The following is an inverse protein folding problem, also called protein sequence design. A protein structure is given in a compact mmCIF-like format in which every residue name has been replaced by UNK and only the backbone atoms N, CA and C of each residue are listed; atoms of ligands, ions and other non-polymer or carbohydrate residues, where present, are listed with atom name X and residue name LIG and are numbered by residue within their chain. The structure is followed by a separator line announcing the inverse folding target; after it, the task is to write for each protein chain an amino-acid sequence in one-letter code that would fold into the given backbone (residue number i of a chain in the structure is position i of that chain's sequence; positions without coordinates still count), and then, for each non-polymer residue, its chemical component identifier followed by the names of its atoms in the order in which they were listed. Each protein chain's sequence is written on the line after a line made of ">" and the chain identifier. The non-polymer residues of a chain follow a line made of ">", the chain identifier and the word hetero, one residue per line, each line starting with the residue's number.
data_IF_997432071470
#
_entry.id   IF_997432071470
#
_cell.length_a   1.000
_cell.length_b   1.000
_cell.length_c   1.000
_cell.angle_alpha   90.00
_cell.angle_beta   90.00
_cell.angle_gamma   90.00
#
_symmetry.space_group_name_H-M   'P 1'
#
loop_
_entity.id
_entity.type
_entity.pdbx_description
1 polymer ?
#
# COMPACT_ATOMS: atom_id res chain seq x y z
N UNK A 1 -32.08 -9.15 -1.91
CA UNK A 1 -30.73 -10.54 -1.87
C UNK A 1 -29.48 -10.09 -1.71
N UNK A 2 -28.64 -10.64 -0.91
CA UNK A 2 -27.26 -10.15 -0.35
C UNK A 2 -26.36 -10.90 -1.00
N UNK A 3 -25.25 -10.50 -1.60
CA UNK A 3 -24.26 -10.87 -2.51
C UNK A 3 -23.03 -11.36 -0.91
N UNK A 4 -22.43 -12.34 -1.02
CA UNK A 4 -21.50 -13.13 -0.33
C UNK A 4 -19.81 -12.32 -1.22
N UNK A 5 -19.22 -11.73 -0.58
CA UNK A 5 -18.00 -11.09 -1.73
C UNK A 5 -16.84 -10.93 -0.11
N UNK A 6 -15.57 -11.75 -0.40
CA UNK A 6 -14.09 -11.57 0.64
C UNK A 6 -14.26 -10.62 0.32
N UNK A 7 -13.87 -9.92 1.78
CA UNK A 7 -13.26 -8.51 2.39
C UNK A 7 -11.97 -7.96 3.00
N UNK A 8 -11.23 -7.62 2.62
CA UNK A 8 -9.65 -7.06 3.05
C UNK A 8 -9.85 -6.06 3.89
N UNK A 9 -9.20 -5.58 4.95
CA UNK A 9 -8.70 -4.16 5.62
C UNK A 9 -8.07 -3.63 4.78
N UNK A 10 -8.12 -2.49 5.30
CA UNK A 10 -7.05 -1.04 4.55
C UNK A 10 -7.30 -0.13 5.68
N UNK A 11 -6.05 0.25 6.16
CA UNK A 11 -5.74 1.35 6.91
C UNK A 11 -5.75 2.65 6.16
N UNK A 12 -6.17 3.70 6.93
CA UNK A 12 -6.12 4.88 6.70
C UNK A 12 -4.90 5.23 6.13
N UNK A 13 -4.07 6.52 4.92
CA UNK A 13 -4.89 6.68 3.91
C UNK A 13 -5.30 6.20 2.79
N UNK A 14 -4.84 4.63 3.03
CA UNK A 14 -4.71 3.79 1.64
C UNK A 14 -6.00 3.48 1.06
N UNK A 15 -6.92 3.31 2.55
CA UNK A 15 -8.54 2.68 1.56
C UNK A 15 -9.09 3.77 1.06
N UNK A 16 -9.01 5.12 1.33
CA UNK A 16 -9.30 6.33 0.43
C UNK A 16 -8.81 6.03 -0.87
N UNK A 17 -7.47 6.12 -0.90
CA UNK A 17 -6.91 6.09 -1.96
C UNK A 17 -7.42 4.89 -3.35
N UNK A 18 -7.52 3.76 -2.50
CA UNK A 18 -8.03 2.56 -3.72
C UNK A 18 -9.78 2.62 -3.58
N UNK A 19 -10.41 3.38 -2.91
CA UNK A 19 -11.81 3.43 -3.55
C UNK A 19 -11.79 4.92 -4.09
N UNK A 20 -10.52 5.77 -3.99
CA UNK A 20 -10.77 7.17 -4.86
C UNK A 20 -9.90 6.66 -6.55
N UNK A 21 -9.80 5.59 -6.50
CA UNK A 21 -9.26 5.15 -7.84
C UNK A 21 -7.33 5.21 -7.78
N UNK A 22 -6.92 5.80 -6.90
CA UNK A 22 -5.33 6.57 -6.77
C UNK A 22 -4.80 5.59 -7.00
N UNK A 23 -4.71 4.65 -5.94
CA UNK A 23 -4.08 3.61 -5.44
C UNK A 23 -4.48 1.95 -6.29
N UNK A 24 -3.68 1.78 -7.26
CA UNK A 24 -3.49 0.93 -8.51
C UNK A 24 -3.93 -0.20 -8.15
N UNK A 25 -2.22 -0.38 -7.41
CA UNK A 25 -1.56 -1.63 -7.15
C UNK A 25 -1.70 -1.33 -5.62
N UNK A 26 -2.10 -2.57 -5.09
CA UNK A 26 -2.07 -3.28 -3.47
C UNK A 26 -0.87 -4.16 -3.35
N UNK A 27 0.01 -3.70 -2.33
CA UNK A 27 0.88 -3.77 -1.71
C UNK A 27 0.97 -4.86 -0.55
N UNK A 28 1.27 -6.42 -0.28
CA UNK A 28 1.32 -7.45 0.44
C UNK A 28 1.97 -7.67 0.74
N UNK A 29 2.84 -8.48 2.37
CA UNK A 29 4.13 -9.33 2.59
C UNK A 29 3.97 -10.77 2.05
N UNK A 30 2.51 -10.84 2.25
CA UNK A 30 2.11 -12.08 1.32
C UNK A 30 1.42 -11.91 0.37
N UNK A 31 1.10 -13.01 -0.63
CA UNK A 31 0.42 -12.93 -1.64
C UNK A 31 -1.22 -13.78 -1.57
N UNK A 32 -1.91 -13.28 -0.56
CA UNK A 32 -3.39 -13.41 -0.01
C UNK A 32 -4.10 -12.55 -0.90
N UNK A 33 -4.26 -11.88 -1.95
CA UNK A 33 -5.16 -11.80 -3.19
C UNK A 33 -4.99 -12.44 -4.47
N UNK A 34 -3.86 -13.40 -4.44
CA UNK A 34 -3.28 -14.49 -5.60
C UNK A 34 -4.72 -15.59 -5.78
N UNK A 35 -5.58 -15.92 -4.85
CA UNK A 35 -6.57 -16.57 -5.10
C UNK A 35 -7.80 -15.73 -5.39
N UNK A 36 -7.62 -14.65 -5.40
CA UNK A 36 -8.75 -13.92 -5.58
C UNK A 36 -8.69 -13.00 -6.91
N UNK A 37 -8.01 -13.64 -7.69
CA UNK A 37 -7.63 -12.78 -9.14
C UNK A 37 -9.06 -12.91 -9.91
N UNK A 38 -9.30 -12.04 -10.76
CA UNK A 38 -10.44 -11.91 -11.21
C UNK A 38 -11.74 -11.79 -10.41
N UNK A 39 -11.64 -11.50 -9.13
CA UNK A 39 -13.18 -11.46 -8.27
C UNK A 39 -13.44 -10.24 -7.77
N UNK A 40 -14.20 -9.73 -7.42
CA UNK A 40 -14.71 -8.59 -6.63
C UNK A 40 -14.80 -8.70 -5.59
N UNK A 41 -13.58 -7.63 -4.70
CA UNK A 41 -13.21 -7.89 -3.64
C UNK A 41 -13.74 -6.32 -2.41
N UNK A 42 -14.55 -6.61 -1.16
CA UNK A 42 -15.14 -5.83 -0.47
C UNK A 42 -14.08 -4.88 0.26
N UNK A 43 -13.88 -3.85 0.24
CA UNK A 43 -13.02 -2.54 0.86
C UNK A 43 -13.30 -2.90 2.39
N UNK A 44 -12.35 -2.73 3.31
CA UNK A 44 -13.23 -2.03 4.58
C UNK A 44 -11.98 -1.26 5.52
N UNK A 45 -12.59 -0.45 5.90
CA UNK A 45 -11.78 0.74 6.32
C UNK A 45 -11.36 0.28 7.63
N UNK A 46 -10.00 0.39 8.27
CA UNK A 46 -10.08 0.19 9.67
C UNK A 46 -10.00 1.23 10.45
N UNK A 47 -10.03 1.00 12.11
CA UNK A 47 -10.33 1.76 12.82
C UNK A 47 -9.10 2.57 12.74
N UNK A 48 -7.43 2.08 12.93
CA UNK A 48 -6.61 2.11 13.38
C UNK A 48 -5.65 3.00 11.79
N UNK A 49 -5.16 3.82 12.10
CA UNK A 49 -4.27 4.68 10.94
C UNK A 49 -2.99 3.96 10.64
N UNK A 50 -2.83 4.05 9.13
CA UNK A 50 -1.10 3.61 8.54
C UNK A 50 -0.04 4.09 9.59
N UNK A 51 1.03 3.66 10.44
CA UNK A 51 1.87 4.11 10.98
C UNK A 51 3.01 5.13 10.43
N UNK A 52 3.04 4.90 9.31
CA UNK A 52 4.17 5.51 7.93
C UNK A 52 3.23 7.00 7.37
N UNK A 53 4.79 8.12 7.40
CA UNK A 53 4.14 9.21 6.78
C UNK A 53 4.46 9.25 5.19
N UNK A 54 5.31 7.87 4.85
CA UNK A 54 5.91 7.83 3.21
C UNK A 54 5.08 8.07 2.04
N UNK A 55 3.72 7.58 2.08
CA UNK A 55 2.72 7.91 1.70
C UNK A 55 2.30 9.76 1.13
N UNK A 56 2.78 10.69 2.08
CA UNK A 56 2.79 11.90 1.29
C UNK A 56 3.70 12.06 0.37
N UNK A 57 4.78 11.42 0.77
CA UNK A 57 5.97 12.12 -0.32
C UNK A 57 5.66 11.62 -1.85
N UNK A 58 5.51 10.44 -2.10
CA UNK A 58 4.90 10.32 -3.08
C UNK A 58 3.68 10.87 -3.76
N UNK A 59 2.60 11.37 -3.21
CA UNK A 59 1.61 12.21 -3.56
C UNK A 59 2.28 13.38 -3.67
N UNK A 60 3.64 14.05 -3.06
CA UNK A 60 3.67 15.75 -2.89
C UNK A 60 4.27 15.94 -4.62
N UNK A 61 4.83 14.37 -5.17
CA UNK A 61 5.09 14.55 -6.33
C UNK A 61 3.63 14.72 -7.73
N UNK A 62 2.97 14.55 -7.28
CA UNK A 62 1.74 14.36 -7.92
C UNK A 62 0.42 15.55 -7.74
N UNK A 63 0.81 15.99 -6.58
CA UNK A 63 -0.50 16.63 -6.28
C UNK A 63 0.08 17.64 -5.35
N UNK A 64 -0.80 19.24 -4.98
CA UNK A 64 -0.59 20.20 -4.22
C UNK A 64 -0.27 19.91 -2.94
N UNK A 65 -0.23 20.28 -1.66
CA UNK A 65 -0.94 20.49 -0.71
C UNK A 65 -2.62 20.37 -0.24
N UNK A 66 -3.06 21.63 -0.98
CA UNK A 66 -4.83 21.34 -0.98
C UNK A 66 -5.33 20.42 -1.38
N UNK A 67 -4.95 19.75 -2.71
CA UNK A 67 -5.58 18.94 -3.26
C UNK A 67 -5.34 17.27 -2.16
N UNK A 68 -4.19 17.58 -1.27
CA UNK A 68 -3.96 16.01 -0.81
C UNK A 68 -4.49 16.30 0.11
N UNK A 69 -5.20 17.47 1.08
CA UNK A 69 -5.89 18.04 1.94
C UNK A 69 -7.26 17.47 1.42
N UNK A 70 -7.52 17.87 0.27
CA UNK A 70 -9.46 17.17 -0.24
C UNK A 70 -9.20 15.99 -0.79
N UNK A 71 -8.18 15.36 -0.82
CA UNK A 71 -8.19 13.75 -1.28
C UNK A 71 -8.66 12.95 0.18
N UNK A 72 -7.61 13.50 1.33
CA UNK A 72 -8.07 12.85 2.57
C UNK A 72 -9.01 13.38 3.16
N UNK A 73 -9.94 14.69 3.30
CA UNK A 73 -10.99 14.45 3.33
C UNK A 73 -12.13 13.24 2.72
N UNK A 74 -12.47 13.64 1.13
CA UNK A 74 -12.91 12.37 0.86
C UNK A 74 -12.57 11.02 0.88
N UNK A 75 -11.32 10.83 0.81
CA UNK A 75 -11.39 9.52 1.77
C UNK A 75 -11.93 8.95 3.12
N UNK A 76 -12.21 10.23 3.93
CA UNK A 76 -13.06 9.45 5.17
C UNK A 76 -14.41 9.97 5.22
N UNK A 77 -15.00 10.03 3.78
CA UNK A 77 -16.47 10.38 3.85
C UNK A 77 -17.25 9.06 4.41
N UNK A 78 -17.04 7.77 4.46
CA UNK A 78 -17.41 7.07 5.46
C UNK A 78 -17.49 6.92 6.92
N UNK A 79 -16.20 7.17 7.19
CA UNK A 79 -15.84 6.72 8.35
C UNK A 79 -15.18 5.66 8.34
N UNK A 80 -14.88 4.62 9.63
CA UNK A 80 -14.27 3.54 9.69
C UNK A 80 -14.57 2.35 10.19
N UNK A 81 -14.77 1.06 10.37
CA UNK A 81 -15.05 -0.01 10.80
C UNK A 81 -15.97 0.01 9.72
N UNK A 82 -16.02 0.00 8.83
CA UNK A 82 -17.01 0.29 7.52
C UNK A 82 -16.49 -0.88 6.39
N UNK A 83 -17.68 -1.49 5.49
CA UNK A 83 -17.28 -2.24 4.33
C UNK A 83 -17.96 -0.89 3.39
N UNK A 84 -16.91 -0.08 2.84
CA UNK A 84 -17.02 0.88 2.30
C UNK A 84 -17.19 1.03 0.50
N UNK A 85 -16.72 -0.14 0.19
CA UNK A 85 -16.69 -0.33 -1.35
C UNK A 85 -16.12 -1.52 -1.87
N UNK A 86 -16.56 -1.50 -2.87
CA UNK A 86 -15.88 -3.12 -3.81
C UNK A 86 -14.36 -2.40 -4.95
N UNK A 87 -13.56 -3.40 -4.67
CA UNK A 87 -12.93 -3.09 -6.22
C UNK A 87 -12.73 -4.42 -6.79
N UNK A 88 -12.19 -4.44 -7.83
CA UNK A 88 -11.74 -5.83 -8.64
C UNK A 88 -10.35 -6.08 -8.57
N UNK A 89 -10.15 -7.35 -8.34
CA UNK A 89 -8.88 -7.66 -8.21
C UNK A 89 -8.30 -8.47 -9.75
N UNK A 90 -6.84 -7.76 -9.59
CA UNK A 90 -5.84 -8.34 -10.93
C UNK A 90 -5.17 -9.37 -10.59
N UNK A 91 -3.89 -9.62 -11.43
CA UNK A 91 -2.73 -10.30 -11.39
C UNK A 91 -2.07 -10.42 -9.74
N UNK A 92 -1.63 -11.16 -9.33
CA UNK A 92 -0.17 -11.14 -8.20
C UNK A 92 0.74 -11.29 -8.19
N UNK A 93 1.67 -10.21 -8.11
CA UNK A 93 3.13 -10.91 -8.69
C UNK A 93 3.98 -10.24 -7.62
N UNK A 94 5.27 -11.09 -7.48
CA UNK A 94 6.27 -10.39 -6.46
C UNK A 94 6.89 -9.27 -7.30
N UNK A 95 7.28 -8.10 -6.47
CA UNK A 95 8.17 -6.87 -6.81
C UNK A 95 9.13 -7.60 -7.72
N UNK A 96 10.16 -7.48 -9.04
CA UNK A 96 10.93 -7.71 -9.47
C UNK A 96 12.85 -7.53 -9.01
N UNK A 97 13.60 -8.09 -8.60
CA UNK A 97 14.74 -7.53 -8.08
C UNK A 97 15.55 -6.59 -8.73
N UNK A 98 14.99 -6.75 -10.41
CA UNK A 98 15.93 -6.07 -11.55
C UNK A 98 15.53 -4.46 -11.09
N UNK A 99 14.51 -4.32 -10.78
CA UNK A 99 13.76 -2.86 -10.61
C UNK A 99 14.82 -1.90 -9.04
N UNK A 100 15.32 -2.46 -8.81
CA UNK A 100 16.32 -1.53 -7.68
C UNK A 100 17.07 -0.52 -8.04
N UNK A 101 17.68 -0.39 -9.16
CA UNK A 101 18.08 -0.11 -9.40
C UNK A 101 17.42 1.27 -10.05
N UNK A 102 16.80 1.17 -11.03
CA UNK A 102 16.74 2.48 -12.22
C UNK A 102 15.73 3.85 -12.12
N UNK A 103 14.63 3.61 -10.98
CA UNK A 103 13.56 4.33 -10.55
C UNK A 103 13.46 4.77 -9.27
N UNK A 104 14.85 4.47 -8.35
CA UNK A 104 15.04 5.67 -7.25
C UNK A 104 16.02 6.91 -7.19
N UNK A 105 16.60 6.68 -8.54
CA UNK A 105 17.43 7.97 -9.32
C UNK A 105 16.50 9.21 -9.56
N UNK A 106 15.24 8.88 -9.92
CA UNK A 106 14.36 10.26 -10.76
C UNK A 106 13.44 10.76 -9.59
N UNK A 107 14.03 10.78 -8.44
CA UNK A 107 12.76 10.84 -7.64
C UNK A 107 13.52 11.82 -6.23
N UNK A 108 14.18 12.46 -6.89
CA UNK A 108 15.04 14.02 -6.00
C UNK A 108 16.58 13.31 -5.58
N UNK A 109 17.29 14.00 -6.74
CA UNK A 109 18.56 14.02 -6.40
C UNK A 109 18.62 15.27 -4.99
N UNK A 110 18.92 14.69 -4.40
CA UNK A 110 18.78 15.00 -2.89
C UNK A 110 20.42 14.27 -2.59
N UNK A 111 21.34 14.75 -2.53
CA UNK A 111 22.71 14.74 -1.82
C UNK A 111 22.38 14.08 -0.25
N UNK A 112 22.61 12.71 0.13
CA UNK A 112 22.97 12.29 0.91
C UNK A 112 23.90 11.12 1.36
N UNK A 113 24.85 11.47 1.27
CA UNK A 113 26.18 10.09 1.52
C UNK A 113 25.97 9.59 3.18
N UNK A 114 24.92 8.56 3.10
CA UNK A 114 24.75 8.02 4.45
C UNK A 114 24.12 6.89 4.62
N UNK A 115 23.80 5.95 3.49
CA UNK A 115 23.46 4.81 3.18
C UNK A 115 24.28 3.31 3.52
N UNK A 116 25.50 3.79 4.31
CA UNK A 116 26.15 2.75 4.46
C UNK A 116 25.94 2.02 5.67
N UNK A 117 24.67 1.98 6.52
CA UNK A 117 24.60 1.23 7.67
C UNK A 117 22.98 0.58 7.70
N UNK A 118 23.02 -0.63 6.75
CA UNK A 118 21.95 -1.67 6.92
C UNK A 118 22.92 -3.09 7.22
N UNK A 119 22.58 -3.36 8.52
CA UNK A 119 23.56 -4.54 8.67
C UNK A 119 23.23 -5.29 8.05
N UNK A 120 24.35 -6.76 7.78
CA UNK A 120 24.02 -8.05 7.41
C UNK A 120 23.57 -8.52 8.48
N UNK A 121 22.45 -9.87 8.20
CA UNK A 121 21.79 -10.86 9.07
C UNK A 121 22.77 -11.26 9.78
N UNK A 122 22.55 -11.85 11.62
CA UNK A 122 23.05 -12.08 11.95
C UNK A 122 23.40 -13.79 11.73
N UNK A 123 24.83 -14.24 11.54
CA UNK A 123 24.95 -15.50 11.46
C UNK A 123 24.45 -16.49 12.50
N UNK A 124 24.05 -16.54 13.45
CA UNK A 124 23.93 -16.91 14.14
C UNK A 124 22.26 -17.68 14.36
N UNK A 125 21.38 -17.20 13.32
CA UNK A 125 19.95 -17.50 12.94
C UNK A 125 19.95 -18.67 11.86
N UNK A 126 20.98 -18.77 11.08
CA UNK A 126 21.00 -20.04 10.33
C UNK A 126 20.91 -21.47 10.79
N UNK A 127 20.99 -21.89 12.34
CA UNK A 127 21.36 -23.13 13.10
C UNK A 127 20.07 -23.56 13.97
N UNK A 128 18.93 -23.21 12.88
CA UNK A 128 18.01 -24.16 13.76
C UNK A 128 16.97 -24.52 12.73
N UNK A 129 17.59 -25.83 11.12
CA UNK A 129 16.14 -26.40 10.92
C UNK A 129 17.37 -27.10 10.11
N UNK A 130 17.83 -28.55 10.78
CA UNK A 130 18.16 -29.73 10.17
C UNK A 130 17.20 -30.67 10.48
#
# INVERSE_FOLDING_TARGET
>A
MAQQVWCLSFRQPYAGLVLDGLKTVESRWRPVLAPLENQTLGIHIAQRDWEGGEWRQALSGLMNRGQIQELLEGGERFGRGVVAGLVDVGGTWQCPSSLQGAELQGAGAGSSSDWSAAEAPDPAVQSTLA
#
